data_IF_063746805653
#
_entry.id   IF_063746805653
#
_cell.length_a   1.000
_cell.length_b   1.000
_cell.length_c   1.000
_cell.angle_alpha   90.00
_cell.angle_beta   90.00
_cell.angle_gamma   90.00
#
_symmetry.space_group_name_H-M   'P 1'
#
loop_
_entity.id
_entity.type
_entity.pdbx_description
1 polymer ?
#
# COMPACT_ATOMS: atom_id res chain seq x y z
N UNK A 1 17.65 35.31 57.10
CA UNK A 1 18.29 35.81 58.49
C UNK A 1 18.68 37.54 57.09
N UNK A 2 18.64 38.70 58.03
CA UNK A 2 18.81 39.71 57.48
C UNK A 2 20.65 39.87 57.30
N UNK A 3 21.12 40.00 56.77
CA UNK A 3 22.71 40.10 56.71
C UNK A 3 23.26 41.90 56.37
N UNK A 4 23.74 42.48 57.17
CA UNK A 4 24.02 44.08 56.72
C UNK A 4 25.64 44.31 57.41
N UNK A 5 26.06 44.78 55.91
CA UNK A 5 27.57 45.20 56.54
C UNK A 5 27.65 46.19 55.92
N UNK A 6 28.89 47.18 56.80
CA UNK A 6 28.54 48.95 57.08
C UNK A 6 29.65 48.98 55.70
N UNK A 7 29.97 50.04 54.89
CA UNK A 7 30.52 50.03 53.89
C UNK A 7 31.86 51.08 54.17
N UNK A 8 33.03 50.57 54.41
CA UNK A 8 34.21 51.36 55.28
C UNK A 8 34.80 52.51 54.44
N UNK A 9 34.29 53.39 53.70
CA UNK A 9 34.51 54.82 53.43
C UNK A 9 33.63 55.76 52.85
N UNK A 10 32.83 56.40 53.89
CA UNK A 10 31.83 57.58 53.30
C UNK A 10 31.25 58.17 54.69
N UNK A 11 31.53 59.40 54.39
CA UNK A 11 30.65 60.35 55.51
C UNK A 11 29.36 60.41 56.05
N UNK A 12 28.57 59.73 54.92
CA UNK A 12 27.49 59.14 54.97
C UNK A 12 27.26 57.43 55.41
N UNK A 13 26.66 56.94 56.26
CA UNK A 13 26.77 55.60 56.96
C UNK A 13 25.74 54.83 55.36
N UNK A 14 26.24 54.20 54.39
CA UNK A 14 25.59 53.20 53.57
C UNK A 14 25.55 51.61 54.23
N UNK A 15 24.33 51.13 54.60
CA UNK A 15 24.74 49.80 54.87
C UNK A 15 23.86 49.19 53.61
N UNK A 16 24.46 47.86 53.34
CA UNK A 16 24.42 47.20 51.89
C UNK A 16 23.45 45.86 52.99
N UNK A 17 22.25 45.83 52.52
CA UNK A 17 21.72 44.92 53.41
C UNK A 17 20.89 43.91 52.15
N UNK A 18 20.95 42.29 52.29
CA UNK A 18 20.32 41.38 51.83
C UNK A 18 20.17 40.18 52.48
N UNK A 19 19.22 39.48 52.36
CA UNK A 19 18.50 38.00 52.37
C UNK A 19 19.62 36.71 52.18
N UNK A 20 19.98 36.30 53.16
CA UNK A 20 20.06 35.17 52.85
C UNK A 20 19.53 34.04 53.75
N UNK A 21 19.73 32.71 53.10
CA UNK A 21 18.55 31.90 53.24
C UNK A 21 19.51 30.35 53.43
N UNK A 22 19.53 29.71 54.33
CA UNK A 22 20.58 29.09 55.20
C UNK A 22 19.66 27.75 55.19
N UNK A 23 19.99 26.63 54.88
CA UNK A 23 19.36 24.97 55.39
C UNK A 23 19.25 24.57 56.74
N UNK A 24 18.56 24.29 57.19
CA UNK A 24 18.46 23.50 58.75
C UNK A 24 19.00 21.89 58.54
N UNK A 25 20.39 22.45 59.72
CA UNK A 25 20.88 20.70 59.75
C UNK A 25 21.09 20.63 60.40
N UNK A 26 19.97 21.36 61.60
CA UNK A 26 20.20 20.87 62.95
C UNK A 26 19.28 19.22 63.49
N UNK A 27 18.56 19.12 62.24
CA UNK A 27 17.13 17.87 62.40
C UNK A 27 17.73 16.82 60.91
N UNK A 28 17.78 16.24 61.75
CA UNK A 28 18.22 14.77 61.03
C UNK A 28 16.79 15.06 59.37
N UNK A 29 17.32 14.90 57.97
CA UNK A 29 17.07 15.16 56.66
C UNK A 29 16.50 14.01 56.60
N UNK A 30 15.13 14.07 55.85
CA UNK A 30 14.37 12.69 55.52
C UNK A 30 14.87 11.59 54.32
N UNK A 31 15.82 12.28 53.37
CA UNK A 31 16.64 11.78 52.86
C UNK A 31 18.29 11.66 53.10
N UNK A 32 19.14 10.62 53.01
CA UNK A 32 20.48 10.93 53.62
C UNK A 32 20.81 10.53 51.67
N UNK A 33 21.97 12.06 51.19
CA UNK A 33 22.48 11.84 49.97
C UNK A 33 23.49 11.53 50.37
N UNK A 34 24.35 10.52 50.63
CA UNK A 34 25.86 10.11 50.48
C UNK A 34 26.64 11.84 49.91
N UNK A 35 27.89 12.03 50.37
CA UNK A 35 28.44 13.05 49.91
C UNK A 35 28.54 14.68 49.54
N UNK A 36 27.04 15.01 49.87
CA UNK A 36 26.43 16.48 49.94
C UNK A 36 25.98 17.01 51.07
N UNK A 37 26.50 16.41 52.21
CA UNK A 37 26.44 16.58 53.79
C UNK A 37 26.95 18.02 53.92
N UNK A 38 26.95 19.05 53.25
CA UNK A 38 27.70 20.40 53.73
C UNK A 38 26.61 21.30 54.15
N UNK A 39 26.60 22.17 54.98
CA UNK A 39 25.07 22.93 55.40
C UNK A 39 25.55 24.40 54.78
N UNK A 40 26.36 24.68 53.64
CA UNK A 40 27.35 25.88 53.39
C UNK A 40 26.47 26.22 52.04
N UNK A 41 25.19 25.48 51.19
CA UNK A 41 24.64 25.48 49.94
C UNK A 41 23.28 24.93 50.34
N UNK A 42 22.06 25.91 49.92
CA UNK A 42 20.75 25.30 49.50
C UNK A 42 20.57 23.75 48.85
N UNK A 43 20.30 23.14 49.14
CA UNK A 43 19.96 21.80 48.27
C UNK A 43 18.24 21.56 47.82
N UNK A 44 18.48 21.49 46.59
CA UNK A 44 17.07 21.29 45.66
C UNK A 44 16.96 20.25 45.06
N UNK A 45 16.26 18.99 45.84
CA UNK A 45 15.82 17.43 44.83
C UNK A 45 14.78 18.10 44.03
N UNK A 46 15.34 17.84 42.26
CA UNK A 46 14.26 17.88 42.22
C UNK A 46 13.82 16.55 40.61
N UNK A 47 12.67 15.90 40.98
CA UNK A 47 12.07 14.97 40.13
C UNK A 47 11.63 15.18 38.99
N UNK A 48 12.39 15.34 37.80
CA UNK A 48 11.84 15.39 36.11
C UNK A 48 11.74 14.11 35.55
N UNK A 49 10.08 14.23 35.16
CA UNK A 49 9.25 13.31 34.68
C UNK A 49 9.72 13.15 33.19
N UNK A 50 10.13 12.31 32.35
CA UNK A 50 10.06 12.28 30.92
C UNK A 50 8.74 13.01 29.81
N UNK A 51 8.69 13.71 29.35
CA UNK A 51 7.65 14.67 28.35
C UNK A 51 7.58 13.94 27.30
N UNK A 52 6.56 12.80 27.12
CA UNK A 52 6.40 12.77 25.19
C UNK A 52 6.02 14.13 24.62
N UNK A 53 6.72 14.06 23.47
CA UNK A 53 6.20 15.45 22.93
C UNK A 53 4.22 14.86 22.32
N UNK A 54 3.98 16.20 22.30
CA UNK A 54 2.74 15.73 22.06
C UNK A 54 2.39 15.20 20.77
N UNK A 55 3.08 15.22 19.38
CA UNK A 55 3.18 15.27 18.11
C UNK A 55 3.21 13.48 18.37
N UNK A 56 3.68 12.92 18.68
CA UNK A 56 3.47 11.65 19.04
C UNK A 56 2.34 11.03 19.36
N UNK A 57 1.95 11.21 20.14
CA UNK A 57 0.56 10.77 20.75
C UNK A 57 -0.50 10.90 19.82
N UNK A 58 -0.63 11.51 18.90
CA UNK A 58 -1.30 11.25 17.47
C UNK A 58 -1.52 9.68 16.81
N UNK A 59 0.03 9.43 16.90
CA UNK A 59 0.30 8.46 15.66
C UNK A 59 0.65 7.20 16.90
N UNK A 60 0.51 7.28 18.34
CA UNK A 60 0.63 6.41 19.55
C UNK A 60 -0.90 5.85 19.78
N UNK A 61 -1.94 6.82 19.97
CA UNK A 61 -3.27 6.85 19.48
C UNK A 61 -4.11 5.74 18.61
N UNK A 62 -4.69 6.84 17.96
CA UNK A 62 -5.65 6.34 17.27
C UNK A 62 -5.16 6.29 15.55
N UNK A 63 -4.01 6.66 15.53
CA UNK A 63 -3.13 6.49 14.46
C UNK A 63 -2.80 5.07 13.46
N UNK A 64 -2.35 4.23 15.21
CA UNK A 64 -2.14 2.75 14.60
C UNK A 64 -3.40 1.99 13.86
N UNK A 65 -4.67 2.26 14.65
CA UNK A 65 -6.01 2.02 14.57
C UNK A 65 -6.35 2.20 13.33
N UNK A 66 -6.25 3.62 12.78
CA UNK A 66 -6.21 4.16 11.45
C UNK A 66 -5.74 3.59 10.38
N UNK A 67 -4.40 3.42 10.65
CA UNK A 67 -3.39 2.21 9.54
C UNK A 67 -3.76 1.44 9.32
N UNK A 68 -3.86 0.56 10.34
CA UNK A 68 -4.63 -0.87 10.40
C UNK A 68 -6.11 -0.87 9.47
N UNK A 69 -6.91 -0.37 10.04
CA UNK A 69 -8.11 -0.76 9.11
C UNK A 69 -8.18 0.01 7.39
N UNK A 70 -7.27 1.09 7.48
CA UNK A 70 -6.96 1.33 5.65
C UNK A 70 -6.36 0.16 5.56
N UNK A 71 -5.36 -0.36 6.05
CA UNK A 71 -4.43 -0.98 5.02
C UNK A 71 -5.55 -2.30 4.50
N UNK A 72 -6.26 -2.68 5.82
CA UNK A 72 -7.28 -4.12 5.69
C UNK A 72 -8.29 -4.11 4.74
N UNK A 73 -9.17 -2.41 4.59
CA UNK A 73 -9.75 -2.09 3.47
C UNK A 73 -9.19 -2.17 2.35
N UNK A 74 -8.04 -1.63 1.63
CA UNK A 74 -7.35 -1.78 0.29
C UNK A 74 -6.80 -2.81 0.50
N UNK A 75 -6.14 -4.04 0.85
CA UNK A 75 -6.46 -5.17 0.79
C UNK A 75 -7.37 -5.60 0.48
N UNK A 76 -8.71 -5.66 1.27
CA UNK A 76 -10.33 -6.70 0.81
C UNK A 76 -10.87 -5.98 -0.64
N UNK A 77 -10.60 -4.57 -0.78
CA UNK A 77 -10.65 -4.23 -2.09
C UNK A 77 -10.09 -4.63 -3.33
N UNK A 78 -8.66 -4.41 -3.04
CA UNK A 78 -8.09 -5.49 -3.62
C UNK A 78 -8.61 -6.73 -4.34
N UNK A 79 -8.64 -8.14 -3.23
CA UNK A 79 -8.59 -8.98 -3.38
C UNK A 79 -10.37 -9.10 -3.82
N UNK A 80 -11.29 -8.33 -3.55
CA UNK A 80 -12.17 -8.33 -4.45
C UNK A 80 -12.26 -7.75 -5.62
N UNK A 81 -11.30 -6.95 -5.95
CA UNK A 81 -11.44 -6.70 -7.17
C UNK A 81 -11.21 -7.85 -8.39
N UNK A 82 -9.99 -8.68 -7.90
CA UNK A 82 -9.73 -9.65 -8.44
C UNK A 82 -10.46 -10.97 -8.57
N UNK A 83 -11.43 -10.72 -7.74
CA UNK A 83 -12.83 -12.05 -7.93
C UNK A 83 -14.20 -11.74 -8.79
N UNK A 84 -14.15 -9.97 -8.30
CA UNK A 84 -15.82 -9.62 -8.97
C UNK A 84 -15.36 -9.34 -10.27
N UNK A 85 -14.38 -8.60 -10.62
CA UNK A 85 -14.18 -8.30 -12.47
C UNK A 85 -13.99 -9.53 -12.90
N UNK A 86 -14.22 -11.16 -12.38
CA UNK A 86 -14.15 -11.73 -13.62
C UNK A 86 -14.98 -11.94 -14.80
N UNK A 87 -16.53 -11.64 -14.29
CA UNK A 87 -17.80 -12.00 -15.21
C UNK A 87 -17.22 -11.18 -16.61
N UNK A 88 -17.22 -9.83 -16.56
CA UNK A 88 -16.78 -9.49 -17.83
C UNK A 88 -15.67 -9.73 -18.82
N UNK A 89 -14.84 -10.72 -18.05
CA UNK A 89 -14.16 -11.21 -19.08
C UNK A 89 -14.26 -12.57 -19.61
N UNK A 90 -14.98 -13.21 -18.90
CA UNK A 90 -15.88 -14.38 -19.42
C UNK A 90 -15.67 -14.49 -21.22
N UNK A 91 -16.39 -13.49 -21.39
CA UNK A 91 -16.67 -13.37 -23.35
C UNK A 91 -15.32 -13.22 -23.80
N UNK A 92 -14.68 -13.05 -23.32
CA UNK A 92 -13.30 -13.01 -24.01
C UNK A 92 -12.04 -14.87 -23.64
N UNK A 93 -12.16 -15.33 -22.74
CA UNK A 93 -11.61 -15.85 -21.51
C UNK A 93 -12.17 -17.74 -22.45
N UNK A 94 -13.08 -17.53 -22.25
CA UNK A 94 -14.27 -18.74 -22.28
C UNK A 94 -14.38 -18.69 -24.07
N UNK A 95 -13.22 -18.78 -25.36
CA UNK A 95 -13.52 -19.11 -26.23
C UNK A 95 -12.94 -20.83 -26.87
N UNK A 96 -14.25 -21.61 -27.51
CA UNK A 96 -13.75 -22.87 -27.40
C UNK A 96 -12.76 -22.89 -28.53
N UNK A 97 -12.84 -22.06 -30.00
CA UNK A 97 -11.76 -22.76 -30.98
C UNK A 97 -11.45 -20.85 -32.03
N UNK A 98 -9.82 -20.67 -31.41
CA UNK A 98 -9.09 -19.22 -31.75
C UNK A 98 -8.76 -19.00 -32.76
N UNK A 99 -8.18 -19.72 -33.50
CA UNK A 99 -7.26 -20.46 -34.56
C UNK A 99 -7.51 -18.90 -35.92
N UNK A 100 -8.81 -18.83 -36.19
CA UNK A 100 -9.53 -17.87 -37.11
C UNK A 100 -8.96 -16.82 -36.49
N UNK A 101 -9.33 -16.32 -35.02
CA UNK A 101 -9.16 -15.40 -34.67
C UNK A 101 -7.46 -15.18 -34.78
N UNK A 102 -6.78 -15.73 -34.35
CA UNK A 102 -5.62 -15.89 -34.58
C UNK A 102 -5.10 -15.42 -35.79
N UNK A 103 -5.40 -15.78 -36.59
CA UNK A 103 -5.20 -16.29 -38.21
C UNK A 103 -4.98 -14.52 -38.95
N UNK A 104 -6.77 -14.07 -38.16
CA UNK A 104 -6.60 -12.56 -38.92
C UNK A 104 -5.67 -11.70 -38.10
N UNK A 105 -5.58 -12.09 -36.69
CA UNK A 105 -4.36 -11.47 -36.31
C UNK A 105 -2.68 -11.08 -36.64
N UNK A 106 -2.66 -12.79 -37.33
CA UNK A 106 -1.50 -12.71 -38.14
C UNK A 106 -1.45 -11.91 -39.54
N UNK A 107 -2.49 -12.20 -40.41
CA UNK A 107 -2.70 -11.57 -41.62
C UNK A 107 -2.29 -9.97 -41.36
N UNK A 108 -3.07 -9.34 -40.22
CA UNK A 108 -2.60 -7.73 -40.54
C UNK A 108 -0.98 -7.89 -39.88
N UNK A 109 -0.50 -8.72 -39.13
CA UNK A 109 1.15 -8.79 -39.10
C UNK A 109 1.46 -8.55 -40.35
N UNK A 110 1.13 -9.94 -41.40
CA UNK A 110 2.07 -10.07 -42.32
C UNK A 110 1.55 -8.55 -43.43
N UNK A 111 0.46 -8.07 -43.49
CA UNK A 111 0.06 -6.80 -44.29
C UNK A 111 0.66 -5.60 -43.87
N UNK A 112 0.96 -5.61 -42.19
CA UNK A 112 1.74 -4.35 -42.34
C UNK A 112 3.52 -4.41 -42.27
N UNK A 113 3.76 -5.85 -42.29
CA UNK A 113 5.46 -6.16 -42.74
C UNK A 113 5.48 -5.63 -44.23
N UNK A 114 4.39 -6.33 -45.19
CA UNK A 114 4.64 -5.75 -46.50
C UNK A 114 3.89 -4.50 -46.67
N UNK A 115 3.66 -3.80 -46.12
CA UNK A 115 3.24 -2.24 -46.06
C UNK A 115 2.19 -1.60 -46.95
N UNK A 116 1.00 -2.66 -47.16
CA UNK A 116 0.01 -2.95 -47.83
C UNK A 116 -0.70 -2.32 -46.53
N UNK A 117 -0.98 -0.57 -46.16
CA UNK A 117 -1.55 -0.30 -45.52
C UNK A 117 -3.13 0.09 -45.88
N UNK A 118 -3.56 0.09 -46.62
CA UNK A 118 -5.16 -0.22 -46.62
C UNK A 118 -6.11 -1.16 -46.73
N UNK A 119 -5.18 -2.41 -46.73
CA UNK A 119 -5.94 -3.78 -46.58
C UNK A 119 -5.58 -4.30 -44.62
N UNK A 120 -4.35 -3.41 -44.50
CA UNK A 120 -4.42 -3.39 -42.67
C UNK A 120 -5.14 -2.77 -42.17
N UNK A 121 -6.05 -1.40 -42.62
CA UNK A 121 -6.89 -1.08 -42.02
C UNK A 121 -8.26 -1.95 -41.77
N UNK A 122 -8.56 -2.19 -43.21
CA UNK A 122 -9.71 -3.24 -43.66
C UNK A 122 -9.82 -4.52 -42.83
N UNK A 123 -8.24 -5.43 -42.26
CA UNK A 123 -8.43 -6.57 -41.76
C UNK A 123 -8.49 -5.84 -39.99
N UNK A 124 -8.23 -4.90 -39.46
CA UNK A 124 -8.05 -4.19 -38.48
C UNK A 124 -9.67 -3.69 -38.18
N UNK A 125 -10.05 -3.00 -39.06
CA UNK A 125 -11.69 -2.74 -39.04
C UNK A 125 -12.84 -4.28 -38.51
N UNK A 126 -12.29 -5.46 -39.63
CA UNK A 126 -12.86 -6.97 -39.35
C UNK A 126 -12.82 -7.23 -37.64
N UNK A 127 -11.26 -7.38 -36.79
CA UNK A 127 -11.15 -7.69 -35.81
C UNK A 127 -12.07 -6.38 -34.33
N UNK A 128 -11.74 -5.17 -34.87
CA UNK A 128 -12.82 -4.37 -34.43
C UNK A 128 -13.67 -4.61 -34.31
N UNK A 129 -14.73 -4.80 -35.18
CA UNK A 129 -16.31 -4.97 -35.82
C UNK A 129 -16.27 -6.72 -34.34
N UNK A 130 -15.50 -7.69 -34.96
CA UNK A 130 -15.81 -9.18 -34.00
C UNK A 130 -16.00 -8.95 -32.74
N UNK A 131 -14.83 -7.87 -32.25
CA UNK A 131 -15.00 -7.78 -30.81
C UNK A 131 -15.71 -6.93 -29.87
N UNK A 132 -16.70 -6.03 -31.06
CA UNK A 132 -18.13 -5.07 -30.58
C UNK A 132 -18.86 -5.96 -30.50
N UNK A 133 -19.03 -7.24 -31.08
CA UNK A 133 -20.36 -7.86 -30.82
C UNK A 133 -20.10 -9.04 -30.33
N UNK A 134 -20.43 -9.76 -29.60
CA UNK A 134 -20.13 -11.22 -29.00
C UNK A 134 -20.43 -12.24 -29.68
N UNK A 135 -21.73 -11.82 -29.97
CA UNK A 135 -22.32 -13.05 -30.58
C UNK A 135 -21.95 -13.43 -32.43
N UNK A 136 -21.06 -12.51 -33.05
CA UNK A 136 -20.27 -12.32 -33.68
C UNK A 136 -19.06 -13.39 -33.41
N UNK A 137 -18.66 -13.42 -32.26
CA UNK A 137 -17.17 -13.58 -31.75
C UNK A 137 -17.64 -15.45 -31.55
N UNK A 138 -18.71 -15.47 -30.89
CA UNK A 138 -19.11 -17.06 -30.44
C UNK A 138 -19.08 -17.77 -31.93
N UNK A 139 -20.12 -17.13 -32.74
CA UNK A 139 -19.91 -18.29 -33.95
C UNK A 139 -18.79 -18.27 -34.82
N UNK A 140 -17.59 -17.57 -34.76
CA UNK A 140 -16.48 -17.42 -35.00
C UNK A 140 -15.25 -18.31 -34.48
N UNK A 141 -15.51 -18.37 -33.48
CA UNK A 141 -14.77 -19.48 -31.93
C UNK A 141 -15.39 -21.02 -31.99
N UNK A 142 -16.58 -21.19 -32.99
CA UNK A 142 -16.92 -22.69 -33.35
C UNK A 142 -15.93 -23.22 -33.68
N UNK A 143 -16.10 -24.51 -32.82
CA UNK A 143 -15.40 -25.82 -33.76
C UNK A 143 -16.01 -25.90 -35.04
N UNK A 144 -14.72 -26.23 -36.01
CA UNK A 144 -15.39 -26.69 -37.19
C UNK A 144 -16.13 -28.19 -36.94
N UNK A 145 -17.45 -28.18 -37.60
CA UNK A 145 -18.22 -29.52 -37.46
C UNK A 145 -17.68 -30.81 -38.35
N UNK A 146 -17.08 -31.81 -37.26
CA UNK A 146 -15.96 -32.94 -37.66
C UNK A 146 -17.27 -33.32 -38.81
N UNK A 147 -17.14 -33.36 -40.30
CA UNK A 147 -17.70 -34.39 -40.75
C UNK A 147 -18.09 -35.41 -40.38
N UNK A 148 -19.44 -36.29 -40.26
CA UNK A 148 -19.20 -37.59 -39.72
C UNK A 148 -19.07 -38.56 -41.41
N UNK A 149 -18.15 -39.16 -40.76
CA UNK A 149 -17.95 -40.17 -42.21
C UNK A 149 -19.15 -40.83 -42.27
N UNK A 150 -20.01 -40.31 -43.58
CA UNK A 150 -20.52 -40.65 -44.05
C UNK A 150 -20.24 -42.13 -45.07
N UNK A 151 -20.34 -43.18 -44.86
CA UNK A 151 -20.45 -44.11 -46.09
C UNK A 151 -19.02 -44.65 -46.59
N UNK A 152 -18.86 -45.34 -45.77
CA UNK A 152 -17.80 -46.46 -46.86
C UNK A 152 -17.67 -47.77 -46.01
N UNK A 153 -18.90 -48.40 -46.27
CA UNK A 153 -18.84 -49.93 -46.27
C UNK A 153 -20.68 -50.32 -47.16
N UNK A 154 -20.47 -50.25 -48.31
CA UNK A 154 -21.63 -51.04 -49.47
C UNK A 154 -20.92 -50.55 -50.74
N UNK A 155 -19.35 -51.13 -51.00
CA UNK A 155 -19.03 -51.67 -52.45
C UNK A 155 -18.46 -52.85 -52.75
N UNK A 156 -18.90 -53.28 -53.58
CA UNK A 156 -18.43 -54.77 -53.80
C UNK A 156 -17.82 -56.00 -53.38
N UNK A 157 -18.44 -56.90 -52.79
CA UNK A 157 -18.24 -58.43 -53.03
C UNK A 157 -18.15 -58.96 -54.28
N UNK A 158 -17.33 -58.73 -55.20
CA UNK A 158 -17.28 -59.67 -56.85
C UNK A 158 -17.72 -60.84 -56.51
N UNK A 159 -18.89 -61.76 -57.00
CA UNK A 159 -19.17 -63.08 -56.75
C UNK A 159 -17.84 -63.89 -57.27
N UNK A 160 -17.98 -65.02 -56.65
CA UNK A 160 -16.91 -66.39 -56.55
C UNK A 160 -17.91 -67.58 -57.01
N UNK A 161 -17.90 -68.06 -58.22
CA UNK A 161 -18.20 -69.14 -58.53
C UNK A 161 -16.90 -70.02 -58.69
N UNK A 162 -16.89 -70.87 -57.75
CA UNK A 162 -17.10 -72.72 -57.54
C UNK A 162 -16.57 -73.53 -56.60
#
# INVERSE_FOLDING_TARGET
MLNATAMPNSSVARYIEWWEVQDDCSHGKPYRLEGIDNCNFLRLIAFSDKAFPSELSIISGYGIVGLYTTFVLVVSRLVRGFVAGTSFTIMFDDMPYVDRVLQLCLDIYLVRESGEFTLEEDLFAKLIFLYRSPEMLIKWTRPPELEPEVGRDERQLPGVQR
#
